data_IF_665485331152
#
_entry.id   IF_665485331152
#
_cell.length_a   1.000
_cell.length_b   1.000
_cell.length_c   1.000
_cell.angle_alpha   90.00
_cell.angle_beta   90.00
_cell.angle_gamma   90.00
#
_symmetry.space_group_name_H-M   'P 1'
#
loop_
_entity.id
_entity.type
_entity.pdbx_description
1 polymer ?
#
# COMPACT_ATOMS: atom_id res chain seq x y z
N UNK A 1 25.09 -9.14 -6.05
CA UNK A 1 23.80 -9.35 -6.95
C UNK A 1 23.43 -8.68 -7.89
N UNK A 2 23.17 -9.26 -9.44
CA UNK A 2 23.19 -8.17 -10.51
C UNK A 2 21.79 -7.80 -10.45
N UNK A 3 21.32 -6.15 -9.43
CA UNK A 3 20.21 -5.49 -9.81
C UNK A 3 19.47 -5.97 -11.32
N UNK A 4 18.18 -6.53 -11.28
CA UNK A 4 17.49 -7.21 -12.82
C UNK A 4 16.77 -5.79 -12.65
N UNK A 5 17.45 -4.52 -13.34
CA UNK A 5 17.22 -3.08 -13.52
C UNK A 5 15.74 -3.02 -14.47
N UNK A 6 15.52 -4.55 -15.43
CA UNK A 6 14.42 -5.02 -16.18
C UNK A 6 12.90 -5.14 -15.35
N UNK A 7 13.21 -4.73 -14.16
CA UNK A 7 11.57 -5.33 -13.41
C UNK A 7 11.47 -4.21 -12.04
N UNK A 8 12.12 -3.25 -11.90
CA UNK A 8 11.25 -2.21 -11.03
C UNK A 8 10.47 -1.54 -11.18
N UNK A 9 9.56 -1.49 -10.58
CA UNK A 9 8.65 -0.79 -10.47
C UNK A 9 8.60 1.02 -10.43
N UNK A 10 8.23 1.63 -11.14
CA UNK A 10 8.70 3.50 -10.41
C UNK A 10 7.54 3.97 -9.45
N UNK A 11 7.89 4.90 -9.34
CA UNK A 11 7.54 5.22 -7.87
C UNK A 11 5.97 5.47 -7.91
N UNK A 12 5.46 6.04 -9.31
CA UNK A 12 4.33 5.97 -10.07
C UNK A 12 3.49 4.86 -10.10
N UNK A 13 3.89 3.50 -10.78
CA UNK A 13 3.81 2.69 -10.98
C UNK A 13 3.11 1.82 -9.50
N UNK A 14 4.07 2.21 -8.43
CA UNK A 14 3.49 1.40 -6.96
C UNK A 14 2.40 1.97 -6.42
N UNK A 15 2.48 3.57 -6.76
CA UNK A 15 1.18 4.27 -6.34
C UNK A 15 -0.11 3.74 -6.86
N UNK A 16 -0.05 3.83 -8.18
CA UNK A 16 -0.96 3.19 -8.87
C UNK A 16 -1.95 1.88 -8.93
N UNK A 17 -0.78 1.32 -8.41
CA UNK A 17 -0.86 -0.34 -8.24
C UNK A 17 -1.84 -0.25 -6.80
N UNK A 18 -1.33 0.20 -5.59
CA UNK A 18 -1.85 0.15 -4.45
C UNK A 18 -3.17 1.30 -3.93
N UNK A 19 -3.93 1.98 -5.56
CA UNK A 19 -5.03 2.52 -5.33
C UNK A 19 -5.91 2.10 -6.38
N UNK A 20 -5.44 0.87 -7.32
CA UNK A 20 -6.18 -0.02 -7.66
C UNK A 20 -6.65 -1.37 -6.66
N UNK A 21 -5.56 -1.45 -5.52
CA UNK A 21 -5.97 -2.42 -4.75
C UNK A 21 -6.93 -2.08 -3.62
N UNK A 22 -6.87 -0.83 -3.04
CA UNK A 22 -7.69 -0.26 -2.40
C UNK A 22 -8.89 0.24 -3.13
N UNK A 23 -9.17 0.08 -4.40
CA UNK A 23 -10.46 0.26 -5.00
C UNK A 23 -11.31 -1.00 -5.06
N UNK A 24 -10.28 -1.76 -5.91
CA UNK A 24 -10.69 -3.37 -5.59
C UNK A 24 -11.68 -3.72 -4.64
N UNK A 25 -10.57 -3.35 -3.27
CA UNK A 25 -11.24 -3.52 -1.59
C UNK A 25 -12.84 -3.18 -1.32
N UNK A 26 -12.63 -1.54 -1.82
CA UNK A 26 -13.88 -1.00 -1.72
C UNK A 26 -14.71 -1.40 -2.32
N UNK A 27 -14.82 -1.48 -3.58
CA UNK A 27 -16.14 -2.14 -4.61
C UNK A 27 -16.50 -3.54 -4.06
N UNK A 28 -15.61 -4.64 -3.75
CA UNK A 28 -15.44 -5.57 -2.72
C UNK A 28 -17.11 -5.77 -2.12
N UNK A 29 -16.35 -4.76 -0.96
CA UNK A 29 -18.22 -3.91 0.37
C UNK A 29 -19.06 -3.18 -0.64
N UNK A 30 -18.56 -3.35 -1.86
CA UNK A 30 -20.12 -2.36 -2.46
C UNK A 30 -20.42 -1.14 -2.45
N UNK A 31 -18.91 -0.27 -1.95
CA UNK A 31 -18.92 1.11 -1.21
C UNK A 31 -18.93 2.12 -2.41
N UNK A 32 -19.56 2.85 -3.03
CA UNK A 32 -19.19 4.23 -3.28
C UNK A 32 -18.51 5.32 -2.68
N UNK A 33 -17.21 5.88 -3.86
CA UNK A 33 -15.92 6.57 -3.41
C UNK A 33 -17.10 7.73 -1.86
N UNK A 34 -18.49 8.13 -1.93
CA UNK A 34 -19.09 9.01 -1.02
C UNK A 34 -19.20 8.39 0.22
N UNK A 35 -19.75 6.97 0.20
CA UNK A 35 -20.09 6.24 1.21
C UNK A 35 -18.51 5.39 2.02
N UNK A 36 -17.41 5.39 1.16
CA UNK A 36 -16.06 5.07 1.63
C UNK A 36 -15.43 6.54 2.45
N UNK A 37 -15.67 7.67 1.68
CA UNK A 37 -15.24 8.80 1.87
C UNK A 37 -15.48 8.89 3.58
N UNK A 38 -17.12 8.97 3.92
CA UNK A 38 -17.79 8.62 4.97
C UNK A 38 -17.49 7.85 6.20
N UNK A 39 -17.34 6.56 5.79
CA UNK A 39 -16.67 5.69 6.68
C UNK A 39 -15.16 5.62 7.01
N UNK A 40 -13.86 6.11 6.12
CA UNK A 40 -13.03 6.59 6.41
C UNK A 40 -12.53 7.70 7.24
N UNK A 41 -13.65 8.86 6.78
CA UNK A 41 -13.50 10.03 7.45
C UNK A 41 -12.36 10.65 6.22
N UNK A 42 -11.72 10.46 5.21
CA UNK A 42 -11.08 11.24 4.61
C UNK A 42 -11.86 11.86 3.85
N UNK A 43 -11.54 13.11 2.96
CA UNK A 43 -12.31 13.61 2.38
C UNK A 43 -12.72 13.29 0.79
N UNK A 44 -13.87 13.25 0.25
CA UNK A 44 -14.36 12.58 -0.98
C UNK A 44 -13.12 13.27 -2.37
N UNK A 45 -12.90 14.20 -2.19
CA UNK A 45 -12.15 14.81 -3.00
C UNK A 45 -10.23 13.90 -2.83
N UNK A 46 -10.14 13.73 -1.99
CA UNK A 46 -8.65 12.81 -1.62
C UNK A 46 -8.76 11.17 -1.81
N UNK A 47 -10.58 10.71 -1.25
CA UNK A 47 -10.38 9.54 -1.95
C UNK A 47 -10.85 9.46 -3.85
N UNK A 48 -11.67 10.54 -4.36
CA UNK A 48 -11.53 11.11 -5.63
C UNK A 48 -10.06 10.27 -6.52
N UNK A 49 -8.88 11.63 -5.68
CA UNK A 49 -7.74 12.01 -6.36
C UNK A 49 -6.80 10.75 -6.48
N UNK A 50 -6.56 9.98 -5.03
CA UNK A 50 -6.25 8.61 -5.12
C UNK A 50 -6.26 7.43 -5.66
N UNK A 51 -7.70 7.53 -5.95
CA UNK A 51 -8.42 5.99 -6.83
C UNK A 51 -8.00 6.56 -8.50
N UNK A 52 -7.56 7.77 -8.68
CA UNK A 52 -7.65 8.19 -10.05
C UNK A 52 -6.13 8.35 -10.45
N UNK A 53 -5.48 8.96 -9.36
CA UNK A 53 -3.79 9.15 -9.87
C UNK A 53 -3.13 8.42 -8.74
N UNK A 54 -2.77 7.86 -7.99
CA UNK A 54 -2.01 7.33 -6.80
C UNK A 54 -1.97 8.44 -6.19
N UNK A 55 -2.37 9.67 -5.33
CA UNK A 55 -1.52 10.92 -5.05
C UNK A 55 -2.78 10.94 -3.74
N UNK A 56 -2.13 10.57 -2.23
CA UNK A 56 -2.51 10.48 -1.48
C UNK A 56 -1.37 11.01 -0.13
N UNK A 57 -1.98 11.62 0.92
CA UNK A 57 -0.90 11.43 2.16
C UNK A 57 -1.10 10.34 3.24
N UNK A 58 0.08 9.72 3.49
CA UNK A 58 0.19 8.23 4.36
C UNK A 58 -1.03 8.32 5.31
N UNK A 59 -1.19 9.31 6.44
CA UNK A 59 -1.99 9.18 7.22
C UNK A 59 -3.76 8.99 6.91
N UNK A 60 -3.55 9.89 5.50
CA UNK A 60 -5.37 9.18 5.07
C UNK A 60 -5.01 7.84 4.49
N UNK A 61 -4.05 7.06 3.80
CA UNK A 61 -4.26 5.92 3.61
C UNK A 61 -4.24 5.14 4.43
N UNK A 62 -3.30 5.51 5.70
CA UNK A 62 -3.77 4.31 6.84
C UNK A 62 -4.85 4.38 7.11
N UNK A 63 -5.59 5.77 7.37
CA UNK A 63 -7.34 5.59 7.54
C UNK A 63 -7.87 4.47 6.82
N UNK A 64 -7.79 4.72 5.15
CA UNK A 64 -7.92 3.53 4.99
C UNK A 64 -8.27 2.04 4.79
N UNK A 65 -6.66 2.09 5.29
CA UNK A 65 -6.25 0.41 5.43
C UNK A 65 -7.52 0.07 6.91
N UNK A 66 -7.37 0.97 7.82
CA UNK A 66 -7.80 0.34 9.20
C UNK A 66 -9.60 -0.47 8.57
N UNK A 67 -10.18 0.95 7.55
CA UNK A 67 -11.34 0.46 7.53
C UNK A 67 -12.00 -0.74 6.56
N UNK A 68 -10.69 -1.01 6.25
CA UNK A 68 -10.42 -2.10 4.86
C UNK A 68 -9.93 -3.47 6.17
N UNK A 69 -9.69 -3.39 7.64
CA UNK A 69 -9.10 -4.14 8.69
C UNK A 69 -7.77 -4.72 7.60
N UNK A 70 -6.89 -4.06 7.06
CA UNK A 70 -5.57 -4.47 6.51
C UNK A 70 -4.44 -3.26 6.71
N UNK A 71 -4.49 -2.52 8.33
CA UNK A 71 -3.22 -1.98 8.56
C UNK A 71 -2.30 -2.64 9.44
N UNK A 72 -2.48 -3.84 9.07
CA UNK A 72 -1.06 -4.76 9.96
C UNK A 72 -0.33 -4.91 8.33
N UNK A 73 -0.75 -4.69 7.54
CA UNK A 73 -0.12 -4.28 5.92
C UNK A 73 0.89 -3.13 6.24
N UNK A 74 0.31 -2.09 6.72
CA UNK A 74 1.28 -0.99 7.16
C UNK A 74 2.28 -1.16 8.02
N UNK A 75 1.81 -1.98 8.92
CA UNK A 75 2.59 -2.27 10.60
C UNK A 75 3.96 -3.25 10.08
N UNK A 76 3.91 -3.77 9.05
CA UNK A 76 4.83 -4.72 8.44
C UNK A 76 5.49 -4.49 7.12
N UNK A 77 5.40 -3.48 6.68
CA UNK A 77 6.14 -2.16 5.66
C UNK A 77 7.62 -2.38 6.03
N UNK A 78 8.47 -2.84 5.83
CA UNK A 78 10.06 -2.56 6.24
C UNK A 78 11.03 -3.32 7.35
N UNK A 79 9.44 -4.22 7.78
CA UNK A 79 9.91 -4.59 9.17
C UNK A 79 10.84 -6.26 8.59
N UNK A 80 10.74 -6.93 7.17
CA UNK A 80 11.79 -8.00 6.80
C UNK A 80 13.05 -7.85 6.90
N UNK A 81 13.72 -8.45 7.53
CA UNK A 81 15.26 -8.61 7.32
C UNK A 81 15.95 -8.80 5.71
N UNK A 82 16.51 -7.83 5.11
CA UNK A 82 16.65 -8.15 3.97
C UNK A 82 18.65 -8.75 3.54
N UNK A 83 18.33 -10.03 3.69
CA UNK A 83 19.57 -10.69 3.52
C UNK A 83 20.33 -10.49 2.38
N UNK A 84 21.51 -10.11 2.60
CA UNK A 84 22.54 -10.04 0.33
C UNK A 84 23.17 -11.01 0.29
N UNK A 85 23.41 -12.23 1.55
CA UNK A 85 24.15 -13.36 1.04
C UNK A 85 23.31 -14.81 1.93
N UNK A 86 23.87 -15.98 1.53
CA UNK A 86 23.53 -16.65 2.45
C UNK A 86 24.74 -17.04 3.77
N UNK A 87 25.47 -16.22 3.46
CA UNK A 87 26.42 -16.27 4.76
C UNK A 87 25.96 -14.87 5.97
N UNK A 88 25.34 -14.27 5.36
CA UNK A 88 24.23 -13.32 6.65
C UNK A 88 23.37 -13.89 7.07
N UNK A 89 22.67 -14.92 6.67
CA UNK A 89 21.83 -15.87 7.50
C UNK A 89 22.45 -16.85 7.85
N UNK A 90 23.82 -17.29 7.67
CA UNK A 90 24.14 -18.57 8.72
C UNK A 90 25.05 -17.56 9.86
N UNK A 91 25.28 -16.63 9.99
CA UNK A 91 25.58 -15.99 10.83
C UNK A 91 24.57 -15.16 11.83
N UNK A 92 23.75 -15.59 11.84
CA UNK A 92 22.57 -14.98 12.81
C UNK A 92 21.95 -15.96 13.32
N UNK A 93 22.01 -17.25 12.95
CA UNK A 93 22.02 -18.43 13.66
C UNK A 93 22.60 -18.97 14.56
N UNK A 94 24.02 -18.15 15.04
CA UNK A 94 24.87 -18.78 16.11
C UNK A 94 24.65 -17.53 17.06
#
# INVERSE_FOLDING_TARGET
MKLNFLNIKTPKEIQLEIAKNVRKRRKELKLTQEEFSKKSGVSFGSIKRFENTGEISLFSLIKIAIILECEDEFLNLFQQKQYNSIEEIINEQD
#
